data_IF_698287957903
#
_entry.id   IF_698287957903
#
_cell.length_a   1.000
_cell.length_b   1.000
_cell.length_c   1.000
_cell.angle_alpha   90.00
_cell.angle_beta   90.00
_cell.angle_gamma   90.00
#
_symmetry.space_group_name_H-M   'P 1'
#
loop_
_entity.id
_entity.type
_entity.pdbx_description
1 polymer ?
#
# COMPACT_ATOMS: atom_id res chain seq x y z
N UNK A 1 -10.36 -15.91 16.90
CA UNK A 1 -9.57 -14.66 17.09
C UNK A 1 -10.27 -13.79 17.05
N UNK A 2 -10.54 -13.17 17.99
CA UNK A 2 -11.37 -11.47 18.13
C UNK A 2 -10.33 -10.60 17.25
N UNK A 3 -10.60 -10.22 16.55
CA UNK A 3 -10.21 -8.70 15.81
C UNK A 3 -10.49 -7.65 16.61
N UNK A 4 -9.04 -7.28 17.29
CA UNK A 4 -9.16 -6.16 18.62
C UNK A 4 -9.47 -5.30 16.93
N UNK A 5 -10.39 -4.57 17.12
CA UNK A 5 -10.63 -2.79 16.48
C UNK A 5 -9.60 -2.42 16.48
N UNK A 6 -8.87 -2.05 16.06
CA UNK A 6 -7.80 -1.27 15.60
C UNK A 6 -7.75 0.22 15.96
N UNK A 7 -7.76 0.36 17.02
CA UNK A 7 -8.46 2.17 17.57
C UNK A 7 -7.69 3.36 16.45
N UNK A 8 -8.68 3.42 15.71
CA UNK A 8 -7.90 4.46 14.98
C UNK A 8 -8.21 6.23 15.83
N UNK A 9 -7.46 6.93 16.05
CA UNK A 9 -8.10 8.35 16.75
C UNK A 9 -7.37 9.71 16.16
N UNK A 10 -8.04 10.66 15.73
CA UNK A 10 -7.39 11.50 15.38
C UNK A 10 -6.67 12.75 16.51
N UNK A 11 -5.34 12.96 16.13
CA UNK A 11 -4.42 14.02 16.70
C UNK A 11 -3.92 15.37 16.06
N UNK A 12 -3.92 16.34 16.78
CA UNK A 12 -3.19 17.38 16.44
C UNK A 12 -1.47 17.37 16.91
N UNK A 13 -0.88 17.24 16.45
CA UNK A 13 0.70 17.30 16.23
C UNK A 13 1.48 18.45 16.15
N UNK A 14 2.64 18.41 16.82
CA UNK A 14 3.44 19.90 15.97
C UNK A 14 4.80 19.04 16.18
N UNK A 15 5.25 18.62 15.40
CA UNK A 15 6.53 17.85 14.70
C UNK A 15 7.88 19.08 15.82
N UNK A 16 8.54 18.39 16.26
CA UNK A 16 9.84 18.48 17.40
C UNK A 16 10.62 18.01 16.64
N UNK A 17 10.72 16.65 16.09
CA UNK A 17 12.11 16.18 15.31
C UNK A 17 11.75 15.24 14.37
N UNK A 18 12.34 15.26 12.59
CA UNK A 18 11.85 14.09 12.03
C UNK A 18 12.66 13.36 10.91
N UNK A 19 12.90 12.05 11.33
CA UNK A 19 13.96 11.64 10.45
C UNK A 19 13.30 10.51 9.59
N UNK A 20 13.89 10.69 7.86
CA UNK A 20 13.48 10.05 6.74
C UNK A 20 14.14 8.59 7.00
N UNK A 21 13.75 7.60 7.06
CA UNK A 21 13.75 5.99 6.83
C UNK A 21 14.64 5.35 5.51
N UNK A 22 14.85 5.88 4.85
CA UNK A 22 14.87 5.34 3.69
C UNK A 22 14.98 4.04 2.89
N UNK A 23 14.77 3.04 4.22
CA UNK A 23 14.28 1.60 3.64
C UNK A 23 13.37 1.19 4.05
N UNK A 24 12.85 1.87 4.84
CA UNK A 24 11.34 2.05 5.15
C UNK A 24 10.02 2.63 4.38
N UNK A 25 10.56 3.97 4.07
CA UNK A 25 10.18 4.81 3.12
C UNK A 25 9.13 5.58 4.11
N UNK A 26 9.78 5.39 5.22
CA UNK A 26 8.65 5.97 6.28
C UNK A 26 9.56 7.41 7.16
N UNK A 27 8.66 8.43 7.75
CA UNK A 27 9.01 9.45 8.39
C UNK A 27 8.86 8.38 10.13
N UNK A 28 10.27 8.74 10.67
CA UNK A 28 9.93 8.57 12.28
C UNK A 28 10.01 9.91 13.09
N UNK A 29 9.09 10.36 13.81
CA UNK A 29 8.47 11.58 14.02
C UNK A 29 8.13 11.55 15.75
N UNK A 30 8.98 12.74 15.90
CA UNK A 30 8.74 13.01 17.91
C UNK A 30 8.18 14.43 17.31
N UNK A 31 6.81 14.37 18.35
CA UNK A 31 5.82 15.00 18.09
C UNK A 31 5.30 15.48 19.52
N UNK A 32 4.65 16.28 19.74
CA UNK A 32 3.73 16.67 20.68
C UNK A 32 2.69 16.93 20.32
N UNK A 33 1.47 15.94 21.30
CA UNK A 33 0.34 16.48 21.32
C UNK A 33 -0.69 17.67 21.59
N UNK A 34 -1.01 17.99 20.62
CA UNK A 34 -1.50 19.20 21.04
C UNK A 34 -3.11 19.40 21.06
N UNK A 35 -3.73 20.13 21.96
CA UNK A 35 -5.00 20.46 22.56
C UNK A 35 -5.89 21.68 22.30
N UNK A 36 -6.42 21.91 21.98
CA UNK A 36 -7.21 23.44 21.62
C UNK A 36 -7.24 24.15 22.77
N UNK A 37 -6.82 25.46 23.29
CA UNK A 37 -6.85 25.93 24.57
C UNK A 37 -8.28 26.89 24.67
N UNK A 38 -9.44 25.89 25.23
CA UNK A 38 -11.12 26.54 25.48
C UNK A 38 -10.60 28.07 26.05
N UNK A 39 -9.51 27.62 27.32
CA UNK A 39 -9.79 29.24 28.05
C UNK A 39 -8.85 30.42 27.63
N UNK A 40 -9.34 30.95 26.74
CA UNK A 40 -8.94 32.33 25.75
C UNK A 40 -8.05 33.86 26.32
N UNK A 41 -7.86 33.04 27.82
CA UNK A 41 -6.60 33.93 28.42
C UNK A 41 -5.41 34.51 27.84
N UNK A 42 -4.98 33.96 26.70
CA UNK A 42 -4.09 34.38 25.87
C UNK A 42 -3.87 34.27 24.29
N UNK A 43 -4.59 34.92 23.87
CA UNK A 43 -4.74 35.42 22.38
C UNK A 43 -3.47 34.40 21.12
N UNK A 44 -2.22 34.74 22.50
CA UNK A 44 -0.76 33.68 21.35
C UNK A 44 -0.43 32.74 21.31
N UNK A 45 -1.18 32.13 22.34
CA UNK A 45 -0.57 30.31 22.13
C UNK A 45 -2.36 29.58 21.62
N UNK A 46 -2.93 29.32 20.84
CA UNK A 46 -4.53 28.81 20.80
C UNK A 46 -4.18 27.10 21.12
N UNK A 47 -2.91 26.65 21.26
CA UNK A 47 -2.83 25.61 21.60
C UNK A 47 -2.34 25.05 22.91
N UNK A 48 -2.82 23.90 23.67
CA UNK A 48 -1.80 23.20 24.76
C UNK A 48 -0.96 22.19 24.59
N UNK A 49 0.35 22.80 24.91
CA UNK A 49 1.67 21.42 24.55
C UNK A 49 0.88 20.21 25.76
N UNK A 50 1.02 19.05 25.39
CA UNK A 50 1.03 17.83 26.01
C UNK A 50 2.29 17.21 25.96
N UNK A 51 2.04 15.87 26.27
CA UNK A 51 3.40 14.67 25.93
C UNK A 51 3.71 14.41 24.59
N UNK A 52 5.38 14.55 24.50
CA UNK A 52 5.78 14.43 23.28
C UNK A 52 5.87 12.92 22.83
N UNK A 53 5.70 12.02 21.98
CA UNK A 53 5.36 10.82 21.86
C UNK A 53 5.90 10.81 20.48
N UNK A 54 6.23 9.26 19.92
CA UNK A 54 6.79 8.71 18.91
C UNK A 54 5.60 8.43 17.57
N UNK A 55 6.28 8.60 16.86
CA UNK A 55 4.59 8.75 15.37
C UNK A 55 5.86 7.80 14.17
N UNK A 56 4.87 7.39 13.72
CA UNK A 56 5.59 6.78 12.67
C UNK A 56 4.53 7.00 10.94
N UNK A 57 4.76 7.12 10.03
CA UNK A 57 3.66 7.30 8.98
C UNK A 57 4.92 7.80 7.30
N UNK A 58 4.02 7.25 6.06
CA UNK A 58 4.21 7.50 4.71
C UNK A 58 4.06 8.97 4.26
N UNK A 59 4.98 10.00 4.67
CA UNK A 59 4.83 11.26 4.12
C UNK A 59 5.05 11.82 3.51
N UNK A 60 4.89 12.90 2.46
CA UNK A 60 5.64 13.41 1.16
C UNK A 60 7.09 14.06 1.53
N UNK A 61 6.76 14.93 2.66
CA UNK A 61 7.41 16.15 3.53
C UNK A 61 6.88 16.24 4.52
N UNK A 62 8.02 16.45 5.89
CA UNK A 62 7.93 16.85 7.07
C UNK A 62 9.11 17.41 7.45
N UNK A 63 8.64 19.18 8.02
CA UNK A 63 9.51 20.01 8.29
C UNK A 63 9.44 20.27 9.91
N UNK A 64 10.25 20.50 10.94
CA UNK A 64 10.38 20.86 12.07
C UNK A 64 9.27 21.91 12.87
N UNK A 65 8.65 21.69 13.08
CA UNK A 65 7.60 22.86 13.77
C UNK A 65 6.23 22.56 12.74
N UNK A 66 5.94 22.16 11.55
CA UNK A 66 4.73 21.29 10.97
C UNK A 66 3.57 20.98 12.45
N UNK A 67 2.46 21.75 11.78
CA UNK A 67 1.32 21.24 12.55
C UNK A 67 0.33 20.06 12.14
N UNK A 68 0.29 18.90 12.44
CA UNK A 68 -0.85 17.94 11.81
C UNK A 68 -2.06 17.74 12.27
N UNK A 69 -2.93 17.48 11.57
CA UNK A 69 -4.10 16.81 12.01
C UNK A 69 -3.91 15.02 11.69
N UNK A 70 -3.50 14.65 12.26
CA UNK A 70 -3.13 12.65 12.13
C UNK A 70 -4.39 12.05 12.19
N UNK A 71 -4.59 11.18 11.23
CA UNK A 71 -5.70 10.15 11.63
C UNK A 71 -4.41 8.98 12.29
N UNK A 72 -4.08 8.34 13.49
CA UNK A 72 -3.38 7.10 14.04
C UNK A 72 -3.73 6.33 14.91
N UNK A 73 -3.28 5.40 14.18
CA UNK A 73 -3.36 4.07 15.09
C UNK A 73 -2.33 3.86 16.15
N UNK A 74 -3.39 3.39 17.34
CA UNK A 74 -1.99 2.97 18.75
C UNK A 74 -1.41 1.90 18.51
N UNK A 75 0.11 1.33 18.66
CA UNK A 75 0.82 0.66 18.52
C UNK A 75 1.61 0.20 19.86
N UNK A 76 1.96 -1.15 20.55
CA UNK A 76 2.46 -1.02 21.33
C UNK A 76 3.51 -2.20 21.05
N UNK A 77 4.65 -1.77 21.51
CA UNK A 77 6.00 -3.06 21.38
C UNK A 77 6.28 -2.75 22.43
N UNK A 78 6.83 -4.65 23.24
CA UNK A 78 7.40 -4.95 24.67
C UNK A 78 8.67 -4.16 24.74
N UNK A 79 9.72 -3.29 23.55
CA UNK A 79 11.14 -2.95 23.77
C UNK A 79 10.53 -1.64 23.94
N UNK A 80 9.89 -1.01 23.25
CA UNK A 80 9.76 0.52 22.79
C UNK A 80 9.02 1.78 23.29
N UNK A 81 7.76 0.49 23.90
CA UNK A 81 6.49 0.96 24.53
C UNK A 81 5.61 1.40 23.80
N UNK A 82 4.57 2.68 23.79
CA UNK A 82 3.78 2.81 22.81
C UNK A 82 3.93 3.90 22.20
N UNK A 83 3.73 3.22 20.32
CA UNK A 83 3.94 3.98 19.53
C UNK A 83 2.72 4.25 18.59
N UNK A 84 2.68 5.40 17.78
CA UNK A 84 1.26 5.78 16.73
C UNK A 84 1.91 5.75 15.46
N UNK A 85 1.03 4.66 14.69
CA UNK A 85 1.25 4.68 13.04
C UNK A 85 0.22 5.78 12.63
N UNK A 86 0.66 6.56 11.95
CA UNK A 86 -0.21 7.57 11.20
C UNK A 86 0.16 6.95 9.48
N UNK A 87 -1.78 6.97 9.77
CA UNK A 87 -2.79 6.73 8.23
C UNK A 87 -2.82 7.98 7.75
N UNK A 88 -2.95 8.89 7.88
CA UNK A 88 -3.22 10.37 7.30
C UNK A 88 -2.93 11.72 7.98
N UNK A 89 -2.23 12.44 7.48
CA UNK A 89 -1.89 13.62 7.87
C UNK A 89 -2.02 15.36 7.17
N UNK A 90 -2.64 15.90 7.66
CA UNK A 90 -3.18 17.43 6.95
C UNK A 90 -2.39 18.07 7.87
N UNK A 91 -1.30 19.29 7.00
CA UNK A 91 -0.82 20.44 7.73
C UNK A 91 -2.08 21.28 7.94
N UNK A 92 -1.79 21.91 9.35
CA UNK A 92 -2.77 23.09 9.57
C UNK A 92 -2.09 24.31 9.27
N UNK A 93 -2.29 25.54 8.71
CA UNK A 93 -1.76 26.54 8.69
C UNK A 93 -1.67 27.20 9.85
N UNK A 94 -0.39 28.16 9.94
CA UNK A 94 -0.11 28.92 11.71
C UNK A 94 -1.26 29.75 11.92
N UNK A 95 -1.42 29.91 13.08
CA UNK A 95 -2.69 30.83 13.35
C UNK A 95 -2.58 32.42 14.30
N UNK A 96 -0.85 31.94 14.72
CA UNK A 96 -0.27 32.97 14.83
C UNK A 96 1.28 33.41 14.42
N UNK A 97 1.50 34.69 14.62
CA UNK A 97 3.05 35.51 14.15
C UNK A 97 3.88 34.58 14.44
N UNK A 98 3.76 34.19 15.92
CA UNK A 98 5.07 33.33 16.98
C UNK A 98 4.60 32.09 16.25
N UNK A 99 3.80 31.11 15.85
CA UNK A 99 4.32 30.16 15.06
C UNK A 99 4.92 30.60 13.55
N UNK A 100 4.32 31.27 12.57
CA UNK A 100 5.39 31.47 11.53
C UNK A 100 6.78 31.84 11.81
N UNK A 101 7.38 32.61 12.30
CA UNK A 101 8.60 33.22 13.14
C UNK A 101 9.08 31.81 13.69
N UNK A 102 8.59 31.25 14.65
CA UNK A 102 9.04 29.89 14.65
C UNK A 102 9.42 28.73 14.05
N UNK A 103 8.90 28.73 12.88
CA UNK A 103 8.63 27.85 11.94
C UNK A 103 9.68 28.52 10.82
N UNK A 104 9.81 29.60 10.31
CA UNK A 104 10.70 30.05 9.86
C UNK A 104 12.01 30.05 9.68
N UNK A 105 11.95 30.42 10.65
CA UNK A 105 13.75 30.40 12.01
C UNK A 105 13.86 28.58 11.85
N UNK A 106 13.52 27.91 11.92
CA UNK A 106 13.47 26.30 11.73
C UNK A 106 13.83 25.96 10.78
N UNK A 107 13.49 26.43 9.82
CA UNK A 107 13.54 25.45 8.71
C UNK A 107 14.52 26.83 7.08
N UNK A 108 14.72 28.00 7.92
CA UNK A 108 15.33 28.89 6.37
C UNK A 108 16.84 29.21 7.22
N UNK A 109 17.70 28.29 6.65
CA UNK A 109 19.45 28.59 7.12
C UNK A 109 19.64 30.11 6.89
N UNK A 110 20.04 30.42 8.00
CA UNK A 110 20.63 32.23 8.08
C UNK A 110 19.42 32.90 8.25
N UNK A 111 18.49 32.58 8.90
CA UNK A 111 17.07 33.43 9.14
C UNK A 111 17.79 34.31 10.24
N UNK A 112 17.83 35.32 10.33
CA UNK A 112 17.93 36.51 11.34
C UNK A 112 17.05 37.26 11.69
N UNK A 113 16.89 37.49 13.23
CA UNK A 113 15.46 38.71 13.69
C UNK A 113 15.42 39.64 12.27
N UNK A 114 16.30 40.66 12.28
CA UNK A 114 16.15 41.19 10.73
C UNK A 114 15.31 41.20 9.94
N UNK A 115 15.77 39.82 9.03
CA UNK A 115 15.65 39.37 8.32
C UNK A 115 13.80 38.92 8.39
N UNK A 116 13.56 37.81 9.16
CA UNK A 116 12.22 37.95 9.84
C UNK A 116 11.23 39.05 10.00
N UNK A 117 11.73 39.90 11.11
CA UNK A 117 10.62 41.03 11.01
C UNK A 117 10.46 41.99 9.71
N UNK A 118 11.33 42.12 8.58
CA UNK A 118 10.89 42.38 7.56
C UNK A 118 10.06 41.38 7.50
N UNK A 119 10.35 40.58 6.59
CA UNK A 119 9.13 39.03 5.99
C UNK A 119 7.65 39.10 7.10
N UNK A 120 7.70 38.86 8.25
CA UNK A 120 6.61 39.31 8.92
C UNK A 120 5.33 40.84 8.52
N UNK A 121 6.89 41.89 8.83
CA UNK A 121 6.19 42.82 8.31
C UNK A 121 5.45 43.11 7.22
N UNK A 122 6.15 42.58 6.28
CA UNK A 122 4.87 42.32 4.52
C UNK A 122 4.18 41.44 4.57
N UNK A 123 4.23 40.14 4.75
CA UNK A 123 3.72 39.01 4.42
C UNK A 123 2.33 38.45 5.98
N UNK A 124 3.38 38.94 7.39
CA UNK A 124 2.61 38.55 8.33
C UNK A 124 2.48 36.98 8.64
N UNK A 125 0.90 36.46 8.40
CA UNK A 125 0.74 35.09 8.96
C UNK A 125 0.42 34.64 7.33
N UNK A 126 0.57 35.04 6.11
CA UNK A 126 0.76 35.34 5.06
C UNK A 126 2.00 34.44 4.01
N UNK A 127 3.22 34.37 4.98
CA UNK A 127 4.73 34.19 4.81
C UNK A 127 4.70 32.75 4.14
N UNK A 128 4.15 31.87 4.81
CA UNK A 128 4.30 30.60 4.29
C UNK A 128 3.55 30.35 3.21
N UNK A 129 2.58 30.87 2.74
CA UNK A 129 1.61 31.22 1.21
C UNK A 129 2.65 31.68 0.41
N UNK A 130 2.99 32.94 0.87
CA UNK A 130 4.14 33.65 -0.03
C UNK A 130 5.48 32.78 -0.80
N UNK A 131 5.88 32.33 0.27
CA UNK A 131 7.56 30.93 -0.32
C UNK A 131 6.73 29.91 -0.89
N UNK A 132 5.14 29.14 -0.63
CA UNK A 132 4.81 28.10 -1.51
C UNK A 132 4.28 28.86 -3.34
N UNK A 133 4.16 29.84 -3.03
CA UNK A 133 3.89 30.44 -4.44
C UNK A 133 5.05 30.51 -5.19
N UNK A 134 5.85 31.36 -4.57
CA UNK A 134 7.29 31.35 -5.09
C UNK A 134 8.51 31.58 -4.43
N UNK A 135 9.57 31.10 -5.10
CA UNK A 135 10.48 30.84 -3.83
C UNK A 135 11.70 31.92 -3.98
N UNK A 136 11.18 32.75 -4.62
CA UNK A 136 11.84 34.12 -4.78
C UNK A 136 11.44 35.28 -3.20
N UNK A 137 10.25 34.97 -3.06
CA UNK A 137 9.11 35.94 -2.19
C UNK A 137 10.12 36.84 -1.12
N UNK A 138 11.05 35.76 -0.53
CA UNK A 138 11.48 36.60 0.61
C UNK A 138 13.18 37.62 -0.07
N UNK A 139 13.70 37.43 -1.22
CA UNK A 139 14.68 38.04 -1.80
C UNK A 139 14.79 39.52 -1.26
N UNK A 140 13.77 39.92 -0.72
CA UNK A 140 13.58 41.76 -0.64
C UNK A 140 14.45 41.69 1.25
N UNK A 141 14.51 40.43 1.92
CA UNK A 141 14.55 40.64 3.39
C UNK A 141 16.38 39.58 3.06
N UNK A 142 16.72 39.92 1.86
CA UNK A 142 18.49 39.28 1.89
C UNK A 142 18.08 37.83 1.85
N UNK A 143 17.43 36.95 1.66
CA UNK A 143 17.47 35.63 1.63
C UNK A 143 17.80 35.22 -0.33
N UNK A 144 19.06 34.27 -0.17
CA UNK A 144 18.56 33.50 -1.93
C UNK A 144 17.53 32.85 -1.66
N UNK A 145 17.31 32.71 -3.24
CA UNK A 145 16.20 31.50 -3.51
C UNK A 145 16.14 30.14 -3.03
N UNK A 146 17.77 29.75 -3.05
CA UNK A 146 17.85 28.57 -2.59
C UNK A 146 18.39 28.24 -1.28
N UNK A 147 18.22 29.27 -0.62
CA UNK A 147 18.00 28.97 0.82
C UNK A 147 16.61 28.79 1.64
N UNK A 148 15.62 29.16 0.67
CA UNK A 148 14.07 28.89 0.87
C UNK A 148 13.47 27.22 -0.24
N UNK A 149 13.91 27.53 -1.26
CA UNK A 149 13.77 25.87 -1.86
C UNK A 149 13.39 25.17 -1.52
N UNK A 150 14.48 24.42 -0.01
CA UNK A 150 14.03 23.08 0.67
C UNK A 150 12.16 23.06 1.00
N UNK A 151 12.07 24.70 1.69
CA UNK A 151 10.63 25.24 2.22
C UNK A 151 10.05 25.03 1.42
N UNK A 152 10.45 25.83 0.22
CA UNK A 152 9.06 25.74 -1.04
C UNK A 152 8.60 24.44 -1.29
N UNK A 153 9.70 23.67 -1.46
CA UNK A 153 9.49 22.11 -2.20
C UNK A 153 8.66 20.94 -1.32
N UNK A 154 8.88 21.33 -0.27
CA UNK A 154 8.01 20.40 0.92
C UNK A 154 6.45 21.18 1.35
N UNK A 155 6.83 22.02 0.90
CA UNK A 155 5.26 22.78 1.29
C UNK A 155 4.13 22.15 0.13
N UNK A 156 4.90 22.44 -1.10
CA UNK A 156 4.31 22.42 -2.88
C UNK A 156 3.86 20.76 -2.50
N UNK A 157 5.16 19.78 -1.83
CA UNK A 157 4.43 18.29 -2.21
C UNK A 157 3.55 17.96 -1.06
N UNK A 158 3.93 18.62 0.15
CA UNK A 158 2.93 18.34 0.98
C UNK A 158 0.93 18.97 0.46
N UNK A 159 1.00 20.23 0.28
CA UNK A 159 -0.01 20.62 -0.77
C UNK A 159 -0.60 19.49 -1.69
N UNK A 160 0.47 18.79 -2.63
CA UNK A 160 -0.09 18.05 -3.66
C UNK A 160 -0.74 16.80 -2.63
N UNK A 161 -0.20 16.16 -1.55
CA UNK A 161 -0.54 15.03 -1.30
C UNK A 161 -2.41 15.46 -0.61
N UNK A 162 -2.14 16.72 0.20
CA UNK A 162 -3.26 16.86 1.05
C UNK A 162 -4.53 17.04 0.08
N UNK A 163 -4.41 17.19 -1.35
CA UNK A 163 -5.29 16.85 -2.45
C UNK A 163 -5.66 15.28 -2.21
N UNK A 164 -4.62 14.73 -2.36
CA UNK A 164 -5.33 13.38 -3.19
C UNK A 164 -5.97 13.38 -1.42
N UNK A 165 -5.59 13.29 -0.45
CA UNK A 165 -6.76 13.04 1.04
C UNK A 165 -7.79 13.61 0.87
N UNK A 166 -7.93 14.79 0.67
CA UNK A 166 -9.65 15.09 0.05
C UNK A 166 -10.33 14.65 -0.93
N UNK A 167 -9.82 14.23 -2.28
CA UNK A 167 -10.25 13.17 -2.78
C UNK A 167 -10.88 11.74 -2.31
N UNK A 168 -10.42 11.44 -1.70
CA UNK A 168 -10.60 10.01 -0.63
C UNK A 168 -11.54 10.74 0.24
N UNK A 169 -11.45 11.25 1.03
CA UNK A 169 -12.29 11.77 2.16
C UNK A 169 -13.81 12.18 1.40
N UNK A 170 -13.49 13.27 0.54
CA UNK A 170 -14.89 13.58 -0.32
C UNK A 170 -16.06 12.40 -0.64
N UNK A 171 -15.17 11.51 -1.15
CA UNK A 171 -15.63 10.32 -1.79
C UNK A 171 -15.62 9.07 -1.08
N UNK A 172 -15.15 9.28 0.75
CA UNK A 172 -15.54 8.05 1.68
C UNK A 172 -14.50 6.87 1.36
N UNK A 173 -13.51 7.10 1.00
CA UNK A 173 -12.60 6.24 0.36
C UNK A 173 -11.36 6.26 1.20
N UNK A 174 -10.28 5.48 1.38
CA UNK A 174 -9.47 5.75 2.97
C UNK A 174 -8.69 6.05 2.64
N UNK A 175 -8.32 7.21 3.57
CA UNK A 175 -6.84 8.01 3.28
C UNK A 175 -5.49 6.85 3.73
N UNK A 176 -5.52 5.72 4.37
CA UNK A 176 -4.08 4.92 3.85
C UNK A 176 -3.99 5.04 2.68
N UNK A 177 -4.50 5.22 1.86
CA UNK A 177 -4.36 4.86 0.07
C UNK A 177 -3.62 6.17 0.04
N UNK A 178 -3.60 7.71 0.17
CA UNK A 178 -3.41 8.99 0.10
C UNK A 178 -1.24 8.78 -0.24
N UNK A 179 -0.94 8.52 0.75
CA UNK A 179 0.10 8.59 0.25
C UNK A 179 1.16 7.31 -0.61
N UNK A 180 0.51 6.16 -1.10
CA UNK A 180 1.06 5.66 -2.05
C UNK A 180 0.10 6.12 -3.48
N UNK A 181 -0.73 6.43 -3.59
CA UNK A 181 -1.58 6.88 -4.51
C UNK A 181 -0.48 8.32 -5.24
N UNK A 182 0.14 9.12 -4.14
CA UNK A 182 0.42 10.63 -4.28
C UNK A 182 2.03 10.05 -4.69
N UNK A 183 3.23 9.18 -4.16
CA UNK A 183 3.87 8.72 -4.51
C UNK A 183 4.23 8.28 -6.28
N UNK A 184 3.36 7.51 -6.11
CA UNK A 184 3.43 7.18 -7.79
C UNK A 184 2.52 7.89 -8.74
N UNK A 185 1.60 9.18 -8.47
CA UNK A 185 0.98 9.69 -9.18
C UNK A 185 1.04 10.98 -9.35
N UNK A 186 1.89 11.84 -8.53
CA UNK A 186 2.36 12.70 -7.64
C UNK A 186 0.73 14.02 -8.28
N UNK A 187 1.14 14.84 -8.59
CA UNK A 187 0.41 16.47 -9.10
C UNK A 187 -0.80 15.47 -10.12
N UNK A 188 -0.86 14.64 -10.77
CA UNK A 188 -1.57 13.44 -11.73
C UNK A 188 -2.78 12.78 -10.89
N UNK A 189 -2.99 12.71 -9.71
CA UNK A 189 -2.99 11.67 -8.89
C UNK A 189 -4.81 11.89 -9.29
N UNK A 190 -5.26 13.47 -9.09
CA UNK A 190 -6.99 14.03 -9.23
C UNK A 190 -7.24 13.76 -11.10
N UNK A 191 -6.41 13.72 -11.91
CA UNK A 191 -7.19 13.17 -13.43
C UNK A 191 -6.89 11.80 -13.27
N UNK A 192 -5.99 11.01 -13.01
CA UNK A 192 -5.97 8.70 -12.87
C UNK A 192 -7.18 9.21 -12.42
N UNK A 193 -7.47 9.57 -11.46
CA UNK A 193 -9.00 8.60 -10.12
C UNK A 193 -10.33 9.65 -11.07
N UNK A 194 -10.35 10.88 -11.77
CA UNK A 194 -11.53 11.08 -12.44
C UNK A 194 -11.37 10.41 -14.16
N UNK A 195 -10.26 9.99 -14.18
CA UNK A 195 -10.44 9.21 -15.43
C UNK A 195 -10.65 7.45 -15.53
N UNK A 196 -10.08 7.14 -14.43
CA UNK A 196 -9.98 5.92 -14.24
C UNK A 196 -9.81 4.95 -12.39
N UNK A 197 -10.26 5.22 -11.89
CA UNK A 197 -10.51 4.70 -10.70
C UNK A 197 -9.73 3.19 -10.42
N UNK A 198 -10.46 2.17 -11.27
CA UNK A 198 -9.60 1.17 -11.50
C UNK A 198 -8.02 0.74 -11.91
N UNK A 199 -7.54 2.08 -12.60
CA UNK A 199 -6.05 1.68 -12.30
C UNK A 199 -5.28 1.69 -11.40
N UNK A 200 -5.90 2.60 -10.63
CA UNK A 200 -4.32 2.14 -9.37
C UNK A 200 -5.17 1.12 -8.41
N UNK A 201 -6.11 0.87 -8.91
CA UNK A 201 -6.33 -0.75 -8.34
C UNK A 201 -5.59 -2.05 -9.19
N UNK A 202 -5.77 -1.82 -10.42
CA UNK A 202 -4.84 -2.73 -10.99
C UNK A 202 -3.55 -3.24 -11.11
N UNK A 203 -2.80 -1.57 -10.92
CA UNK A 203 -1.46 -1.40 -10.49
C UNK A 203 -0.93 -1.92 -9.29
N UNK A 204 -1.75 -2.19 -7.94
CA UNK A 204 -2.14 -2.43 -6.52
C UNK A 204 -1.95 -1.51 -5.85
N UNK A 205 -2.35 0.02 -5.40
CA UNK A 205 -2.38 0.70 -5.26
C UNK A 205 -3.15 0.73 -3.48
N UNK A 206 -4.46 0.71 -4.17
CA UNK A 206 -5.23 0.10 -3.52
C UNK A 206 -6.28 -1.39 -3.81
N UNK A 207 -6.84 -1.38 -3.00
CA UNK A 207 -8.17 -2.52 -3.48
C UNK A 207 -9.45 -2.55 -4.37
N UNK A 208 -9.62 -3.05 -4.59
CA UNK A 208 -10.86 -3.13 -5.62
C UNK A 208 -12.36 -2.16 -5.30
N UNK A 209 -12.60 -2.48 -3.67
CA UNK A 209 -13.21 -1.93 -3.48
C UNK A 209 -13.54 -0.39 -3.42
N UNK A 210 -12.00 0.22 -3.05
CA UNK A 210 -11.99 1.79 -2.75
C UNK A 210 -12.16 2.17 -4.21
N UNK A 211 -11.63 1.43 -5.48
CA UNK A 211 -11.73 1.63 -6.38
C UNK A 211 -13.25 1.94 -7.13
N UNK A 212 -14.04 0.90 -6.77
CA UNK A 212 -15.40 0.70 -6.85
C UNK A 212 -15.82 1.87 -6.47
N UNK A 213 -16.08 2.00 -5.05
CA UNK A 213 -16.81 3.10 -4.17
C UNK A 213 -16.41 4.80 -5.05
N UNK A 214 -14.96 4.74 -5.28
CA UNK A 214 -14.57 6.19 -6.11
C UNK A 214 -15.32 6.37 -7.39
N UNK A 215 -15.47 5.40 -8.16
CA UNK A 215 -16.09 5.16 -9.59
C UNK A 215 -17.30 5.45 -9.54
N UNK A 216 -18.28 4.63 -8.35
CA UNK A 216 -19.71 4.91 -8.44
C UNK A 216 -20.25 6.30 -7.35
N UNK A 217 -19.05 6.58 -6.87
CA UNK A 217 -19.26 8.57 -5.93
C UNK A 217 -19.23 9.29 -7.06
N UNK A 218 -18.77 8.71 -8.52
CA UNK A 218 -18.46 9.93 -9.65
C UNK A 218 -19.84 9.68 -10.49
N UNK A 219 -20.79 9.03 -10.14
CA UNK A 219 -21.89 9.23 -10.95
C UNK A 219 -22.06 7.99 -11.79
N UNK A 220 -20.97 7.38 -12.01
CA UNK A 220 -21.21 6.53 -12.91
C UNK A 220 -22.08 5.30 -13.03
N UNK A 221 -22.68 4.82 -13.94
CA UNK A 221 -23.57 3.49 -13.72
C UNK A 221 -23.32 2.17 -13.28
N UNK A 222 -24.48 1.74 -12.29
CA UNK A 222 -23.30 0.25 -11.55
C UNK A 222 -23.63 -0.70 -12.42
N UNK A 223 -24.32 -0.46 -13.27
CA UNK A 223 -24.44 -1.72 -14.30
C UNK A 223 -23.33 -1.39 -15.59
N UNK A 224 -22.33 -0.68 -15.49
CA UNK A 224 -20.95 -0.08 -16.32
C UNK A 224 -20.36 -1.27 -17.13
N UNK A 225 -20.41 -1.90 -18.23
CA UNK A 225 -19.01 -2.60 -18.68
C UNK A 225 -17.80 -2.08 -18.10
N UNK A 226 -16.93 -1.01 -17.64
CA UNK A 226 -16.00 -1.12 -17.29
C UNK A 226 -15.61 -1.38 -15.73
N UNK A 227 -16.98 -1.37 -14.92
CA UNK A 227 -16.93 -1.60 -13.40
C UNK A 227 -17.18 -3.41 -13.58
N UNK A 228 -18.12 -3.90 -15.16
CA UNK A 228 -18.09 -5.35 -14.55
C UNK A 228 -16.55 -5.91 -15.32
N UNK A 229 -15.91 -5.46 -15.99
CA UNK A 229 -14.00 -5.82 -16.63
C UNK A 229 -13.85 -6.00 -15.01
N UNK A 230 -13.39 -5.14 -13.95
CA UNK A 230 -13.23 -4.55 -13.15
C UNK A 230 -13.53 -6.04 -11.80
N UNK A 231 -14.29 -6.34 -11.82
CA UNK A 231 -15.34 -7.16 -10.92
C UNK A 231 -14.68 -8.72 -11.09
N UNK A 232 -14.56 -8.98 -12.34
CA UNK A 232 -14.28 -10.22 -13.09
C UNK A 232 -13.00 -10.51 -13.01
N UNK A 233 -12.04 -9.24 -13.50
CA UNK A 233 -10.80 -9.58 -12.73
C UNK A 233 -10.11 -9.49 -11.28
N UNK A 234 -11.03 -8.93 -10.25
CA UNK A 234 -10.77 -8.90 -8.86
C UNK A 234 -11.30 -9.91 -8.70
N UNK A 235 -12.34 -10.71 -9.06
CA UNK A 235 -12.59 -12.09 -8.44
C UNK A 235 -11.37 -13.23 -8.82
N UNK A 236 -11.26 -12.86 -10.08
CA UNK A 236 -10.00 -14.20 -10.98
C UNK A 236 -8.69 -13.69 -9.71
N UNK A 237 -8.52 -12.75 -9.24
CA UNK A 237 -7.35 -12.10 -8.50
C UNK A 237 -7.75 -12.90 -6.83
N UNK A 238 -8.84 -12.69 -6.51
CA UNK A 238 -9.53 -13.00 -4.91
C UNK A 238 -9.50 -14.75 -5.08
N UNK A 239 -9.72 -15.63 -6.02
CA UNK A 239 -9.64 -16.73 -5.95
C UNK A 239 -8.69 -17.44 -5.95
N UNK A 240 -7.33 -16.81 -6.88
CA UNK A 240 -6.26 -17.24 -6.70
C UNK A 240 -5.60 -16.98 -5.41
N UNK A 241 -5.43 -15.49 -4.89
CA UNK A 241 -5.19 -15.45 -3.12
C UNK A 241 -5.28 -16.03 -2.00
N UNK A 242 -6.81 -16.06 -2.12
CA UNK A 242 -7.72 -16.62 -0.93
C UNK A 242 -7.20 -18.38 -1.18
N UNK A 243 -7.63 -18.48 -2.17
CA UNK A 243 -8.13 -19.95 -2.11
C UNK A 243 -7.71 -20.79 -3.24
N UNK A 244 -6.59 -20.43 -3.55
CA UNK A 244 -5.00 -21.10 -4.73
C UNK A 244 -5.96 -21.66 -5.66
N UNK A 245 -6.98 -21.28 -6.57
CA UNK A 245 -8.06 -21.46 -7.67
C UNK A 245 -7.72 -20.27 -8.48
N UNK A 246 -6.97 -21.09 -10.00
CA UNK A 246 -6.07 -20.78 -11.13
C UNK A 246 -7.55 -19.67 -11.87
N UNK A 247 -8.44 -20.31 -12.04
CA UNK A 247 -9.62 -20.19 -12.62
C UNK A 247 -11.17 -20.16 -12.19
N UNK A 248 -12.13 -19.87 -13.00
CA UNK A 248 -13.06 -19.61 -12.08
C UNK A 248 -14.11 -20.52 -13.54
N UNK A 249 -14.73 -21.41 -13.23
CA UNK A 249 -15.98 -21.16 -14.61
C UNK A 249 -16.84 -20.43 -14.71
N UNK A 250 -16.89 -20.56 -15.78
CA UNK A 250 -17.89 -19.50 -16.91
C UNK A 250 -19.58 -19.50 -16.33
N UNK A 251 -20.05 -20.72 -15.85
CA UNK A 251 -20.91 -21.17 -15.13
C UNK A 251 -21.14 -20.33 -13.76
N UNK A 252 -20.19 -20.72 -13.10
CA UNK A 252 -20.64 -19.97 -11.77
C UNK A 252 -20.07 -18.77 -11.69
N UNK A 253 -19.81 -17.54 -12.70
CA UNK A 253 -19.46 -16.19 -12.94
C UNK A 253 -20.35 -15.56 -12.31
N UNK A 254 -21.72 -15.44 -12.40
CA UNK A 254 -23.02 -14.93 -12.35
C UNK A 254 -22.79 -14.83 -10.95
N UNK A 255 -22.84 -15.89 -9.69
CA UNK A 255 -22.99 -16.30 -8.82
C UNK A 255 -21.54 -15.21 -7.90
N UNK A 256 -20.66 -15.86 -8.59
CA UNK A 256 -19.29 -15.10 -7.99
C UNK A 256 -20.03 -13.45 -7.96
N UNK A 257 -19.78 -12.93 -9.22
CA UNK A 257 -20.33 -11.40 -8.93
C UNK A 257 -21.47 -11.40 -8.27
N UNK A 258 -22.07 -11.58 -7.83
CA UNK A 258 -23.29 -11.28 -6.74
C UNK A 258 -22.40 -11.21 -5.37
N UNK A 259 -21.66 -12.57 -5.11
CA UNK A 259 -21.04 -13.00 -3.64
C UNK A 259 -20.28 -11.62 -3.36
N UNK A 260 -19.28 -11.27 -4.26
CA UNK A 260 -18.30 -10.33 -4.56
C UNK A 260 -18.38 -8.94 -4.45
N UNK A 261 -19.64 -8.43 -4.96
CA UNK A 261 -20.12 -7.32 -5.04
C UNK A 261 -20.95 -7.06 -4.02
N UNK A 262 -20.94 -7.84 -2.91
CA UNK A 262 -21.90 -8.01 -1.96
C UNK A 262 -23.83 -7.41 -2.17
N UNK A 263 -24.07 -7.95 -3.24
CA UNK A 263 -25.48 -7.35 -3.92
C UNK A 263 -26.56 -8.73 -3.82
N UNK A 264 -27.69 -8.30 -3.34
CA UNK A 264 -29.15 -8.93 -3.95
C UNK A 264 -29.28 -9.28 -5.20
N UNK A 265 -28.81 -8.56 -6.39
CA UNK A 265 -29.23 -8.37 -7.09
C UNK A 265 -28.15 -7.61 -8.08
N UNK A 266 -28.14 -8.57 -9.48
CA UNK A 266 -26.53 -8.06 -10.02
C UNK A 266 -26.84 -6.76 -11.21
N UNK A 267 -25.99 -5.95 -10.85
CA UNK A 267 -26.23 -4.54 -11.89
C UNK A 267 -26.01 -4.93 -13.34
N UNK A 268 -25.49 -6.06 -13.57
CA UNK A 268 -24.72 -6.16 -14.90
C UNK A 268 -26.32 -7.18 -15.74
N UNK A 269 -26.24 -6.81 -17.11
CA UNK A 269 -27.24 -7.51 -17.92
C UNK A 269 -25.80 -9.17 -18.26
N UNK A 270 -27.02 -9.90 -18.93
CA UNK A 270 -26.20 -11.06 -18.96
C UNK A 270 -24.94 -11.09 -20.75
N UNK A 271 -26.37 -9.50 -21.06
CA UNK A 271 -25.06 -9.30 -22.59
C UNK A 271 -23.88 -8.63 -21.74
N UNK A 272 -23.82 -7.35 -20.83
CA UNK A 272 -23.46 -6.56 -20.02
C UNK A 272 -21.65 -7.70 -19.68
N UNK A 273 -21.87 -8.65 -19.19
CA UNK A 273 -21.15 -10.11 -18.84
C UNK A 273 -20.77 -10.11 -19.53
N UNK A 274 -21.14 -10.79 -21.17
CA UNK A 274 -20.48 -11.48 -22.40
C UNK A 274 -19.46 -10.47 -22.60
N UNK A 275 -20.22 -9.58 -22.94
CA UNK A 275 -19.17 -8.37 -23.66
C UNK A 275 -18.31 -8.03 -23.13
N UNK A 276 -18.05 -7.81 -21.75
CA UNK A 276 -16.84 -8.00 -20.62
C UNK A 276 -16.05 -9.01 -20.94
N UNK A 277 -16.75 -10.09 -20.87
CA UNK A 277 -15.33 -11.29 -20.75
C UNK A 277 -14.95 -11.54 -22.36
N UNK A 278 -15.70 -11.34 -23.26
CA UNK A 278 -14.87 -10.75 -24.56
C UNK A 278 -14.21 -10.21 -24.66
N UNK A 279 -14.14 -8.31 -24.24
CA UNK A 279 -13.00 -7.27 -24.05
C UNK A 279 -11.97 -7.64 -23.22
N UNK A 280 -12.29 -8.51 -22.03
CA UNK A 280 -11.15 -9.31 -21.42
C UNK A 280 -10.35 -10.15 -22.22
N UNK A 281 -10.67 -10.90 -22.64
CA UNK A 281 -10.50 -12.07 -23.72
C UNK A 281 -9.64 -10.92 -24.94
N UNK A 282 -10.06 -10.63 -25.50
CA UNK A 282 -9.68 -9.70 -27.02
C UNK A 282 -8.20 -8.62 -26.68
N UNK A 283 -8.35 -8.49 -24.98
CA UNK A 283 -6.70 -7.87 -24.59
C UNK A 283 -6.11 -8.28 -23.62
N UNK A 284 -6.36 -9.61 -24.10
CA UNK A 284 -4.99 -10.55 -23.20
C UNK A 284 -5.29 -10.64 -21.69
N UNK A 285 -6.55 -10.07 -21.01
CA UNK A 285 -6.17 -9.85 -20.00
C UNK A 285 -6.83 -11.12 -18.96
N UNK A 286 -7.86 -12.21 -19.63
CA UNK A 286 -8.30 -12.94 -19.37
C UNK A 286 -7.68 -14.47 -20.62
N UNK A 287 -7.91 -15.81 -20.01
CA UNK A 287 -7.49 -17.01 -21.00
C UNK A 287 -8.82 -17.51 -20.70
N UNK A 288 -9.63 -17.92 -21.48
CA UNK A 288 -11.20 -18.93 -21.60
C UNK A 288 -10.54 -20.22 -22.28
N UNK A 289 -10.52 -21.61 -21.58
CA UNK A 289 -9.91 -22.28 -21.72
C UNK A 289 -11.24 -23.37 -21.84
N UNK A 290 -11.71 -24.28 -22.62
CA UNK A 290 -12.24 -25.73 -22.76
C UNK A 290 -12.08 -27.04 -22.37
N UNK A 291 -12.40 -27.30 -21.35
CA UNK A 291 -12.17 -28.44 -20.21
C UNK A 291 -13.21 -28.98 -19.99
N UNK A 292 -12.89 -30.77 -19.77
CA UNK A 292 -14.34 -31.59 -19.58
C UNK A 292 -15.35 -31.16 -18.60
N UNK A 293 -15.25 -29.93 -17.76
CA UNK A 293 -16.17 -29.28 -16.85
C UNK A 293 -16.82 -28.16 -17.51
N UNK A 294 -16.53 -27.68 -18.81
CA UNK A 294 -17.09 -26.70 -19.19
C UNK A 294 -15.82 -25.14 -19.38
N UNK A 295 -16.23 -23.92 -19.59
CA UNK A 295 -15.43 -23.11 -19.93
C UNK A 295 -15.00 -22.65 -18.77
N UNK A 296 -13.40 -22.32 -18.81
CA UNK A 296 -12.86 -21.95 -17.48
C UNK A 296 -12.06 -20.62 -17.89
N UNK A 297 -12.18 -19.77 -16.91
CA UNK A 297 -11.87 -18.30 -17.32
C UNK A 297 -10.71 -17.85 -16.15
N UNK A 298 -9.33 -18.05 -16.81
CA UNK A 298 -8.58 -17.56 -15.90
C UNK A 298 -8.01 -16.12 -15.97
N UNK A 299 -7.27 -15.51 -15.28
CA UNK A 299 -6.28 -14.54 -15.63
C UNK A 299 -5.28 -15.37 -16.29
N UNK A 300 -4.81 -14.25 -17.40
CA UNK A 300 -3.73 -14.50 -18.29
C UNK A 300 -2.24 -14.79 -18.01
N UNK A 301 -1.63 -14.02 -16.88
CA UNK A 301 -0.67 -14.36 -16.07
C UNK A 301 -0.66 -15.65 -15.81
N UNK A 302 -2.07 -16.16 -14.21
CA UNK A 302 -2.40 -17.30 -14.01
C UNK A 302 -2.10 -18.49 -14.43
N UNK A 303 -2.17 -18.28 -16.02
CA UNK A 303 -2.62 -19.24 -17.26
C UNK A 303 -1.18 -19.78 -17.57
N UNK A 304 -0.37 -18.49 -17.67
CA UNK A 304 1.30 -18.43 -18.60
C UNK A 304 1.92 -19.29 -17.33
N UNK A 305 1.74 -18.93 -16.03
CA UNK A 305 2.43 -19.35 -14.71
C UNK A 305 2.05 -21.07 -15.00
N UNK A 306 0.60 -21.36 -14.97
CA UNK A 306 0.47 -22.94 -15.08
C UNK A 306 0.95 -23.72 -16.28
N UNK A 307 1.04 -23.36 -17.20
CA UNK A 307 1.57 -23.33 -18.51
C UNK A 307 3.44 -23.56 -18.64
N UNK A 308 3.90 -22.48 -17.97
CA UNK A 308 5.19 -22.63 -17.70
C UNK A 308 5.66 -23.88 -16.60
N UNK A 309 5.19 -23.83 -15.34
CA UNK A 309 5.30 -25.09 -14.51
C UNK A 309 4.71 -26.38 -15.30
N UNK A 310 4.20 -26.88 -16.08
CA UNK A 310 3.62 -27.90 -16.88
C UNK A 310 5.00 -28.14 -17.39
N UNK A 311 4.72 -27.14 -18.39
CA UNK A 311 6.43 -27.57 -19.61
C UNK A 311 7.81 -27.61 -18.73
N UNK A 312 7.87 -27.22 -17.62
CA UNK A 312 8.87 -26.97 -16.81
C UNK A 312 9.17 -28.46 -16.04
N UNK A 313 7.80 -29.33 -15.39
CA UNK A 313 7.59 -30.37 -15.03
C UNK A 313 7.53 -31.39 -16.03
N UNK A 314 7.32 -31.71 -17.30
CA UNK A 314 7.32 -32.44 -18.30
C UNK A 314 8.58 -32.39 -19.14
N UNK A 315 9.66 -31.26 -19.10
CA UNK A 315 11.22 -31.11 -19.27
C UNK A 315 12.10 -32.10 -17.86
N UNK A 316 11.35 -31.85 -16.93
CA UNK A 316 12.50 -32.60 -16.02
C UNK A 316 11.69 -34.15 -16.11
N UNK A 317 10.67 -34.39 -16.07
CA UNK A 317 9.69 -35.60 -16.34
C UNK A 317 10.61 -36.95 -17.72
N UNK A 318 10.55 -36.01 -18.99
CA UNK A 318 11.29 -36.77 -20.14
C UNK A 318 12.73 -36.47 -20.33
N UNK A 319 13.46 -35.55 -19.11
CA UNK A 319 15.19 -35.39 -19.40
C UNK A 319 15.61 -36.50 -19.23
N UNK A 320 16.60 -36.39 -19.44
CA UNK A 320 17.98 -36.90 -19.45
C UNK A 320 18.06 -37.40 -17.62
N UNK A 321 17.77 -38.62 -17.21
CA UNK A 321 17.98 -39.66 -16.22
C UNK A 321 19.18 -39.12 -15.48
N UNK A 322 19.11 -38.54 -14.62
CA UNK A 322 20.78 -38.36 -13.86
C UNK A 322 21.09 -39.77 -13.04
N UNK A 323 22.35 -39.70 -12.55
CA UNK A 323 22.99 -40.95 -12.55
C UNK A 323 22.06 -41.36 -11.53
N UNK A 324 21.99 -43.15 -12.19
CA UNK A 324 21.46 -44.47 -11.45
C UNK A 324 22.82 -44.51 -10.77
N UNK A 325 22.08 -44.02 -9.17
CA UNK A 325 22.75 -44.91 -7.49
C UNK A 325 22.11 -46.54 -7.64
N UNK A 326 22.58 -47.14 -7.54
CA UNK A 326 22.31 -49.07 -7.33
C UNK A 326 21.57 -48.55 -5.54
N UNK A 327 20.43 -49.22 -5.48
CA UNK A 327 19.53 -49.12 -3.85
C UNK A 327 21.04 -49.74 -2.96
N UNK A 328 21.64 -50.60 -3.00
CA UNK A 328 22.86 -51.11 -2.21
C UNK A 328 23.55 -50.11 -1.69
N UNK A 329 24.63 -49.07 -2.57
CA UNK A 329 25.22 -47.96 -2.79
C UNK A 329 24.99 -47.05 -1.54
N UNK A 330 23.55 -46.45 -1.82
CA UNK A 330 22.39 -45.81 -0.68
C UNK A 330 22.79 -46.27 0.46
N UNK A 331 21.84 -47.58 0.76
CA UNK A 331 22.41 -47.96 1.93
C UNK A 331 23.40 -48.26 2.33
N UNK A 332 24.62 -48.23 1.66
CA UNK A 332 25.49 -48.34 2.51
C UNK A 332 26.49 -47.39 3.07
N UNK A 333 26.10 -46.17 2.19
CA UNK A 333 26.45 -44.71 2.40
C UNK A 333 25.70 -44.30 3.98
N UNK A 334 23.98 -44.54 3.52
CA UNK A 334 23.21 -44.19 4.87
C UNK A 334 23.55 -44.57 6.22
N UNK A 335 24.45 -46.13 6.20
CA UNK A 335 24.85 -46.88 7.36
C UNK A 335 25.89 -45.91 7.86
N UNK A 336 27.02 -45.80 6.46
CA UNK A 336 28.73 -45.58 6.90
C UNK A 336 28.01 -43.70 7.79
N UNK A 337 27.22 -43.17 7.12
CA UNK A 337 27.13 -41.96 7.95
C UNK A 337 26.37 -41.74 9.49
N UNK A 338 26.06 -42.97 10.03
CA UNK A 338 25.05 -43.20 11.48
C UNK A 338 23.56 -42.78 10.85
N UNK A 339 23.23 -42.29 10.08
CA UNK A 339 21.82 -41.85 9.74
C UNK A 339 20.91 -43.01 10.51
N UNK A 340 19.86 -42.59 11.43
CA UNK A 340 18.53 -43.38 11.63
C UNK A 340 17.19 -43.09 11.19
N UNK A 341 16.94 -43.28 9.58
CA UNK A 341 16.04 -42.66 8.81
C UNK A 341 14.89 -43.63 9.51
N UNK A 342 13.42 -43.71 9.60
CA UNK A 342 12.60 -44.24 9.11
C UNK A 342 12.07 -45.02 8.63
N UNK A 343 11.45 -45.93 8.46
CA UNK A 343 11.16 -46.73 6.82
C UNK A 343 10.72 -46.27 6.04
N UNK A 344 9.67 -45.41 5.95
CA UNK A 344 8.93 -44.49 5.27
C UNK A 344 10.02 -43.29 4.35
N UNK A 345 10.84 -42.47 6.06
CA UNK A 345 12.20 -41.25 5.29
C UNK A 345 12.86 -42.27 3.92
N UNK A 346 13.67 -43.79 4.59
CA UNK A 346 14.07 -44.42 3.73
C UNK A 346 13.98 -44.40 2.54
N UNK A 347 12.35 -44.89 2.71
CA UNK A 347 12.05 -44.81 1.04
C UNK A 347 11.90 -44.02 0.13
N UNK A 348 11.34 -42.61 0.87
CA UNK A 348 11.19 -41.44 0.36
C UNK A 348 12.89 -40.73 -0.81
N UNK A 349 13.60 -41.09 0.44
CA UNK A 349 14.97 -41.47 -0.13
C UNK A 349 15.73 -41.61 -1.50
N UNK A 350 15.07 -43.59 -1.45
CA UNK A 350 15.75 -44.43 -2.58
C UNK A 350 14.31 -43.74 -3.98
N UNK A 351 13.41 -43.64 -3.81
CA UNK A 351 12.49 -42.98 -4.32
C UNK A 351 12.95 -41.46 -5.28
N UNK A 352 13.35 -40.96 -4.51
CA UNK A 352 13.95 -39.53 -5.41
C UNK A 352 15.56 -39.79 -6.06
N UNK A 353 16.05 -40.71 -5.63
CA UNK A 353 17.22 -40.99 -6.41
C UNK A 353 16.93 -41.90 -7.77
N UNK A 354 15.67 -42.19 -8.12
CA UNK A 354 15.48 -43.25 -9.39
C UNK A 354 14.31 -42.73 -9.69
N UNK A 355 13.73 -41.15 -9.69
CA UNK A 355 12.55 -40.91 -9.88
C UNK A 355 12.95 -39.58 -10.24
N UNK A 356 12.44 -38.76 -11.85
CA UNK A 356 13.03 -37.50 -11.77
C UNK A 356 12.25 -36.53 -11.14
N UNK A 357 11.39 -36.87 -10.51
CA UNK A 357 10.38 -35.96 -9.50
C UNK A 357 9.90 -36.92 -8.19
N UNK A 358 10.11 -36.17 -7.16
CA UNK A 358 9.15 -37.06 -6.01
C UNK A 358 8.79 -35.85 -5.22
N UNK A 359 7.87 -36.28 -4.46
CA UNK A 359 7.23 -35.42 -3.58
C UNK A 359 6.57 -35.76 -2.36
N UNK A 360 7.54 -35.56 -1.25
CA UNK A 360 7.40 -35.60 -0.31
C UNK A 360 6.72 -34.92 0.57
N UNK A 361 5.65 -35.63 0.99
CA UNK A 361 4.52 -34.72 2.30
C UNK A 361 4.66 -35.29 3.25
N UNK A 362 3.78 -34.72 4.26
CA UNK A 362 3.66 -35.18 5.70
C UNK A 362 2.80 -34.42 6.34
N UNK A 363 2.64 -34.83 7.91
CA UNK A 363 2.45 -33.80 9.02
C UNK A 363 3.18 -32.93 9.39
N UNK A 364 3.37 -31.81 10.49
CA UNK A 364 4.33 -31.15 10.91
C UNK A 364 5.38 -32.53 12.12
N UNK A 365 6.51 -31.53 12.19
CA UNK A 365 6.98 -33.00 12.95
C UNK A 365 7.53 -34.07 12.48
N UNK A 366 7.33 -34.53 11.18
CA UNK A 366 7.48 -35.63 11.23
C UNK A 366 8.73 -36.26 10.14
N UNK A 367 9.60 -35.17 10.23
CA UNK A 367 11.02 -35.04 9.90
C UNK A 367 11.24 -34.64 8.49
N UNK A 368 10.58 -34.26 7.18
CA UNK A 368 10.51 -34.06 5.91
C UNK A 368 11.78 -33.30 5.62
N UNK A 369 11.95 -32.53 6.14
CA UNK A 369 13.26 -31.29 6.16
C UNK A 369 14.64 -32.22 6.98
N UNK A 370 14.66 -33.10 7.19
CA UNK A 370 15.45 -34.16 7.59
C UNK A 370 16.05 -35.15 7.02
N UNK A 371 14.87 -35.54 5.98
CA UNK A 371 14.80 -36.54 4.79
C UNK A 371 15.52 -36.09 3.57
N UNK A 372 15.16 -34.54 3.62
CA UNK A 372 15.91 -33.83 2.31
C UNK A 372 17.04 -33.69 2.53
N UNK A 373 17.49 -33.38 3.64
CA UNK A 373 19.05 -33.02 3.79
C UNK A 373 20.19 -33.60 4.50
#
# INVERSE_FOLDING_TARGET
>A
MKLEMKKIETRLLEVEEASYVKESGKYVLRAIHLTENKRRRRKSEPYIRGKSGRYVGELPAVLVGDIFECEVEVRYHKKSGVWFLIHSAIRKSPVSLVQVERFLRKNIPGMTQDRLEQIIKKYGLDALQAIQNDPDAFEFAGLLPEDAETLHHALNEMAAYEQVIMILQTNGADCRFAYPLFRKYNTGCDCILQRDPYLPYQEGVYDFYTADKLYLKQGKPPGDPKRCRAAIEAILRSELDKYGNLFVRKEHLKEKLLAFLHTDKLPFTDETIAESVGCLKKHDHIVIETALGGEEIYLHSSYEEERTAAASIERVWFGEKGIAVAPAEVEAYLSQCGYSLAPEQREAVLTALISPITIISGGPGTGKTHTVN
#
